data_IF_747042749222
#
_entry.id   IF_747042749222
#
_cell.length_a   1.000
_cell.length_b   1.000
_cell.length_c   1.000
_cell.angle_alpha   90.00
_cell.angle_beta   90.00
_cell.angle_gamma   90.00
#
_symmetry.space_group_name_H-M   'P 1'
#
loop_
_entity.id
_entity.type
_entity.pdbx_description
1 polymer ?
#
# COMPACT_ATOMS: atom_id res chain seq x y z
N UNK A 1 61.04 -18.87 -10.36
CA UNK A 1 61.75 -19.20 -8.61
C UNK A 1 60.70 -19.34 -7.92
N UNK A 2 60.53 -21.08 -7.88
CA UNK A 2 59.77 -21.89 -7.11
C UNK A 2 60.02 -21.50 -5.58
N UNK A 3 59.68 -21.63 -4.26
CA UNK A 3 58.85 -23.15 -4.03
C UNK A 3 57.52 -22.90 -3.21
N UNK A 4 56.58 -23.68 -3.12
CA UNK A 4 55.64 -24.40 -2.72
C UNK A 4 56.67 -24.88 -1.12
N UNK A 5 55.53 -25.47 -0.23
CA UNK A 5 54.84 -26.55 -0.10
C UNK A 5 53.56 -26.44 0.69
N UNK A 6 52.46 -27.43 -0.09
CA UNK A 6 52.30 -28.83 0.28
C UNK A 6 52.33 -29.14 1.87
N UNK A 7 51.07 -29.34 2.81
CA UNK A 7 49.87 -30.71 1.85
C UNK A 7 48.67 -30.63 2.88
N UNK A 8 47.77 -31.32 2.53
CA UNK A 8 46.55 -31.56 3.06
C UNK A 8 46.41 -31.54 4.14
N UNK A 9 45.47 -31.55 4.62
CA UNK A 9 44.15 -31.99 5.76
C UNK A 9 43.00 -32.06 5.64
N UNK A 10 41.80 -32.84 5.22
CA UNK A 10 40.69 -33.45 5.15
C UNK A 10 40.16 -33.08 6.68
N UNK A 11 39.37 -32.19 6.65
CA UNK A 11 38.44 -32.41 7.79
C UNK A 11 36.65 -32.12 7.62
N UNK A 12 36.28 -32.93 7.32
CA UNK A 12 34.83 -33.06 7.12
C UNK A 12 33.67 -31.53 6.77
N UNK A 13 33.12 -31.53 6.09
CA UNK A 13 31.82 -30.53 5.52
C UNK A 13 30.99 -31.18 6.91
N UNK A 14 30.30 -30.26 7.62
CA UNK A 14 29.69 -30.48 8.43
C UNK A 14 28.44 -29.39 7.72
N UNK A 15 27.58 -30.39 6.84
CA UNK A 15 26.40 -29.64 6.95
C UNK A 15 25.99 -29.97 8.15
N UNK A 16 25.59 -28.78 8.76
CA UNK A 16 24.50 -28.82 9.98
C UNK A 16 23.26 -28.24 9.12
N UNK A 17 22.77 -29.29 8.79
CA UNK A 17 21.25 -29.38 8.22
C UNK A 17 20.48 -28.49 8.97
N UNK A 18 20.49 -27.39 9.69
CA UNK A 18 18.95 -27.19 10.67
C UNK A 18 18.14 -27.75 10.17
N UNK A 19 17.42 -28.08 10.18
CA UNK A 19 15.79 -28.71 10.05
C UNK A 19 15.57 -27.27 10.76
N UNK A 20 15.03 -25.72 9.62
CA UNK A 20 13.92 -24.90 10.16
C UNK A 20 12.43 -25.66 9.68
N UNK A 21 12.20 -26.02 10.61
CA UNK A 21 10.93 -26.05 10.99
C UNK A 21 9.97 -24.87 10.89
N UNK A 22 9.88 -24.01 10.20
CA UNK A 22 8.85 -22.99 9.85
C UNK A 22 7.74 -23.70 10.09
N UNK A 23 7.27 -24.07 11.23
CA UNK A 23 5.92 -24.33 11.77
C UNK A 23 5.01 -23.06 11.68
N UNK A 24 4.53 -23.14 10.40
CA UNK A 24 3.57 -21.81 10.32
C UNK A 24 2.30 -22.37 10.97
N UNK A 25 1.99 -21.98 11.94
CA UNK A 25 0.57 -23.02 12.81
C UNK A 25 -0.17 -21.51 12.53
N UNK A 26 -0.83 -21.27 11.34
CA UNK A 26 -1.91 -20.60 11.49
C UNK A 26 -2.68 -21.09 12.44
N UNK A 27 -2.58 -20.14 13.81
CA UNK A 27 -3.03 -20.60 15.15
C UNK A 27 -4.49 -20.21 14.86
N UNK A 28 -5.82 -20.94 15.30
CA UNK A 28 -6.96 -21.02 15.33
C UNK A 28 -7.14 -19.46 16.29
N UNK A 29 -7.46 -18.95 15.61
CA UNK A 29 -7.88 -17.52 16.45
C UNK A 29 -9.12 -17.92 17.48
N UNK A 30 -8.73 -18.47 18.89
CA UNK A 30 -9.14 -19.07 19.86
C UNK A 30 -10.65 -17.63 20.02
N UNK A 31 -12.10 -18.41 19.13
CA UNK A 31 -13.26 -17.83 19.42
C UNK A 31 -13.24 -17.06 17.64
N UNK A 32 -13.01 -16.91 17.08
CA UNK A 32 -13.21 -16.39 15.53
C UNK A 32 -13.37 -17.18 14.51
N UNK A 33 -14.37 -18.19 14.37
CA UNK A 33 -14.05 -19.20 13.64
C UNK A 33 -14.32 -19.12 11.61
N UNK A 34 -14.89 -17.85 11.85
CA UNK A 34 -14.65 -16.95 10.34
C UNK A 34 -13.56 -16.10 9.92
N UNK A 35 -12.65 -15.86 10.53
CA UNK A 35 -11.56 -15.14 10.41
C UNK A 35 -10.68 -15.97 9.50
N UNK A 36 -10.31 -15.65 8.87
CA UNK A 36 -10.10 -16.10 7.42
C UNK A 36 -7.92 -16.27 7.97
N UNK A 37 -7.35 -17.41 7.81
CA UNK A 37 -6.10 -17.41 7.90
C UNK A 37 -4.95 -16.89 6.88
N UNK A 38 -5.27 -16.63 5.94
CA UNK A 38 -4.41 -16.60 4.40
C UNK A 38 -4.91 -15.52 3.67
N UNK A 39 -6.28 -14.71 4.33
CA UNK A 39 -6.50 -13.57 3.57
C UNK A 39 -6.39 -12.80 4.62
N UNK A 40 -6.09 -11.58 3.99
CA UNK A 40 -6.20 -10.48 5.14
C UNK A 40 -7.56 -10.04 5.40
N UNK A 41 -7.38 -9.83 6.33
CA UNK A 41 -8.85 -8.60 7.54
C UNK A 41 -8.28 -7.80 8.48
N UNK A 42 -8.56 -6.64 8.56
CA UNK A 42 -8.20 -5.95 9.75
C UNK A 42 -8.68 -6.37 10.78
N UNK A 43 -8.07 -5.85 11.80
CA UNK A 43 -8.04 -6.65 13.54
C UNK A 43 -9.55 -6.25 13.89
N UNK A 44 -10.20 -5.20 13.13
CA UNK A 44 -11.56 -4.59 13.42
C UNK A 44 -12.59 -4.02 12.17
N UNK A 45 -13.44 -3.70 12.81
CA UNK A 45 -14.39 -2.72 12.19
C UNK A 45 -14.52 -3.54 9.96
N UNK A 46 -15.06 -2.16 9.48
CA UNK A 46 -15.08 -2.62 7.70
C UNK A 46 -14.09 -2.51 7.41
N UNK A 47 -13.61 -3.15 5.83
CA UNK A 47 -13.06 -2.89 5.02
C UNK A 47 -14.08 -3.05 3.50
N UNK A 48 -13.56 -2.71 2.65
CA UNK A 48 -14.19 -3.21 1.06
C UNK A 48 -12.35 -2.80 0.38
N UNK A 49 -12.81 -2.41 -0.91
CA UNK A 49 -11.55 -2.26 -2.19
C UNK A 49 -10.49 -2.10 -1.53
N UNK A 50 -9.41 -2.84 -2.15
CA UNK A 50 -7.87 -2.82 -1.63
C UNK A 50 -7.49 -1.19 -2.62
N UNK A 51 -6.76 -0.51 -2.08
CA UNK A 51 -6.12 0.51 -2.91
C UNK A 51 -4.51 0.67 -2.49
N UNK A 52 -4.04 1.41 -3.58
CA UNK A 52 -2.37 1.74 -3.09
C UNK A 52 -1.92 1.00 -3.40
N UNK A 53 -1.62 -0.25 -3.65
CA UNK A 53 -1.17 -1.43 -4.19
C UNK A 53 -0.25 -1.31 -4.70
N UNK A 54 1.34 -0.91 -3.72
CA UNK A 54 2.51 -1.33 -4.32
C UNK A 54 4.09 -1.90 -3.97
N UNK A 55 4.92 -2.42 -4.21
CA UNK A 55 5.77 -3.26 -3.77
C UNK A 55 6.63 -2.34 -3.65
N UNK A 56 7.64 -1.61 -2.26
CA UNK A 56 8.19 -0.89 -2.11
C UNK A 56 9.35 -1.16 -1.04
N UNK A 57 10.85 -1.02 -1.45
CA UNK A 57 12.02 -1.20 -0.41
C UNK A 57 11.77 -2.18 0.37
N UNK A 58 11.46 -3.72 -0.40
CA UNK A 58 11.07 -4.73 0.38
C UNK A 58 9.94 -5.44 0.67
N UNK A 59 9.02 -4.47 0.60
CA UNK A 59 7.57 -4.80 1.24
C UNK A 59 6.44 -4.69 0.57
N UNK A 60 5.69 -5.56 0.18
CA UNK A 60 4.35 -5.49 -0.72
C UNK A 60 3.20 -4.10 0.65
N UNK A 61 2.94 -2.70 -0.03
CA UNK A 61 1.96 -2.48 0.36
C UNK A 61 0.56 -3.04 -0.20
N UNK A 62 -0.76 -2.94 1.01
CA UNK A 62 -1.87 -3.17 0.92
C UNK A 62 -2.20 -1.79 1.37
N UNK A 63 -2.89 -0.95 0.60
CA UNK A 63 -4.08 0.43 1.54
C UNK A 63 -5.37 -0.50 1.16
N UNK A 64 -6.19 -0.25 1.98
CA UNK A 64 -7.69 -0.38 1.80
C UNK A 64 -8.96 0.73 1.92
N UNK A 65 -10.12 0.79 1.84
CA UNK A 65 -10.94 1.38 2.30
C UNK A 65 -11.54 1.17 3.64
N UNK A 66 -11.55 1.78 4.69
CA UNK A 66 -11.34 1.07 5.93
C UNK A 66 -12.20 2.17 6.75
N UNK A 67 -13.32 2.04 7.48
CA UNK A 67 -13.77 2.96 8.45
C UNK A 67 -13.36 2.57 10.26
N UNK A 68 -12.61 3.09 10.75
CA UNK A 68 -11.35 2.91 11.83
C UNK A 68 -12.69 3.18 13.12
N UNK A 69 -13.87 3.46 12.60
CA UNK A 69 -14.76 3.86 13.93
C UNK A 69 -16.19 3.66 13.63
N UNK A 70 -16.16 1.90 12.99
CA UNK A 70 -17.19 0.83 13.12
C UNK A 70 -17.17 0.11 11.90
N UNK A 71 -18.37 -0.66 11.83
CA UNK A 71 -18.89 -1.56 10.66
C UNK A 71 -19.41 -1.16 9.66
N UNK A 72 -19.97 0.15 9.63
CA UNK A 72 -20.86 0.97 8.78
C UNK A 72 -20.12 1.09 7.49
N UNK A 73 -20.59 1.14 6.23
CA UNK A 73 -19.54 1.87 5.10
C UNK A 73 -19.71 3.00 4.98
N UNK A 74 -19.28 4.08 6.17
CA UNK A 74 -18.95 5.50 6.09
C UNK A 74 -17.86 5.78 7.01
N UNK A 75 -17.63 7.05 7.10
CA UNK A 75 -16.02 7.41 7.49
C UNK A 75 -14.79 6.97 6.83
N UNK A 76 -14.87 6.92 5.55
CA UNK A 76 -14.01 6.28 4.60
C UNK A 76 -12.51 6.27 4.74
N UNK A 77 -11.53 6.19 5.10
CA UNK A 77 -9.99 6.35 5.48
C UNK A 77 -9.56 5.20 4.66
N UNK A 78 -8.00 5.40 4.40
CA UNK A 78 -7.20 4.39 3.53
C UNK A 78 -6.63 3.52 5.38
N UNK A 79 -7.14 2.20 5.27
CA UNK A 79 -6.17 1.88 6.19
C UNK A 79 -4.89 1.22 5.36
N UNK A 80 -3.93 0.45 6.25
CA UNK A 80 -2.76 0.08 5.97
C UNK A 80 -1.75 -1.71 6.49
N UNK A 81 -2.26 -2.01 5.66
CA UNK A 81 -1.16 -3.31 6.10
C UNK A 81 0.36 -3.42 4.97
N UNK A 82 1.50 -4.16 5.85
CA UNK A 82 2.33 -4.59 5.03
C UNK A 82 3.07 -6.20 4.99
N UNK A 83 2.98 -6.63 3.94
CA UNK A 83 3.54 -8.09 4.09
C UNK A 83 5.30 -8.24 2.78
N UNK A 84 5.50 -9.17 3.36
CA UNK A 84 7.10 -9.82 2.45
C UNK A 84 6.69 -10.66 1.87
N UNK A 85 5.63 -11.58 1.87
CA UNK A 85 4.76 -12.56 1.28
C UNK A 85 4.17 -12.92 0.70
N UNK A 86 3.03 -11.93 1.04
CA UNK A 86 1.75 -11.75 0.17
C UNK A 86 0.63 -12.52 1.03
N UNK A 87 1.13 -13.13 2.51
CA UNK A 87 0.12 -13.93 3.01
C UNK A 87 0.15 -13.62 4.33
N UNK A 88 1.22 -13.33 5.08
CA UNK A 88 1.51 -12.72 6.45
C UNK A 88 1.57 -10.98 6.68
N UNK A 89 0.45 -10.69 7.17
CA UNK A 89 0.17 -9.39 7.11
C UNK A 89 0.18 -8.59 8.39
N UNK A 90 1.14 -7.76 8.53
CA UNK A 90 1.19 -6.41 9.75
C UNK A 90 0.37 -5.35 8.93
N UNK A 91 -0.24 -5.50 9.87
CA UNK A 91 -1.71 -4.02 9.95
C UNK A 91 -1.03 -2.89 10.84
N UNK A 92 -1.19 -1.10 10.32
CA UNK A 92 -0.59 -0.51 10.45
C UNK A 92 -1.34 0.90 11.05
N UNK A 93 -1.10 1.37 11.56
CA UNK A 93 -2.27 2.64 11.27
C UNK A 93 -2.83 3.33 10.10
N UNK A 94 -3.87 4.04 10.76
CA UNK A 94 -4.60 4.41 9.27
C UNK A 94 -3.87 5.45 8.41
N UNK A 95 -3.90 5.28 7.42
CA UNK A 95 -2.30 5.92 6.56
C UNK A 95 -3.15 7.36 5.92
N UNK A 96 -4.36 7.38 6.02
CA UNK A 96 -5.19 8.94 4.94
C UNK A 96 -6.52 8.52 6.00
N UNK A 97 -6.70 9.33 6.90
CA UNK A 97 -7.99 9.66 7.18
C UNK A 97 -9.10 10.82 6.97
N UNK A 98 -10.19 10.06 6.95
CA UNK A 98 -11.28 11.40 6.80
C UNK A 98 -10.79 12.95 7.82
N UNK A 99 -11.03 13.98 6.45
CA UNK A 99 -11.17 14.88 7.19
C UNK A 99 -11.88 15.99 6.86
N UNK A 100 -12.55 17.29 7.36
CA UNK A 100 -13.29 18.16 6.86
C UNK A 100 -14.52 17.83 5.78
N UNK A 101 -15.20 16.65 6.32
CA UNK A 101 -15.89 16.47 5.24
C UNK A 101 -15.67 15.49 4.21
N UNK A 102 -14.70 15.21 4.05
CA UNK A 102 -14.26 14.70 2.83
C UNK A 102 -13.97 13.01 2.84
N UNK A 103 -14.53 11.85 2.57
CA UNK A 103 -14.14 10.68 2.63
C UNK A 103 -13.13 10.34 1.60
N UNK A 104 -11.86 9.08 2.00
CA UNK A 104 -11.21 9.18 1.31
C UNK A 104 -11.59 7.71 0.70
N UNK A 105 -12.00 8.22 -0.75
CA UNK A 105 -12.47 7.07 -1.35
C UNK A 105 -11.08 6.30 -2.46
N UNK A 106 -11.28 5.06 -3.24
CA UNK A 106 -10.74 4.40 -3.70
C UNK A 106 -9.42 4.89 -4.76
N UNK A 107 -8.66 4.21 -4.75
CA UNK A 107 -6.94 4.79 -5.73
C UNK A 107 -5.57 3.75 -5.82
N UNK A 108 -5.06 4.26 -6.55
CA UNK A 108 -3.95 3.60 -6.31
C UNK A 108 -2.69 4.76 -5.86
N UNK A 109 -1.61 4.11 -5.28
CA UNK A 109 -0.14 4.61 -5.28
C UNK A 109 0.95 4.47 -6.02
N UNK A 110 2.40 5.18 -6.33
CA UNK A 110 3.15 4.64 -7.07
C UNK A 110 4.15 5.37 -6.49
N UNK A 111 5.38 4.94 -6.39
CA UNK A 111 7.08 5.70 -6.18
C UNK A 111 7.42 6.24 -7.10
N UNK A 112 7.33 7.93 -6.84
CA UNK A 112 8.15 9.07 -7.60
C UNK A 112 9.38 9.24 -7.51
N UNK A 113 10.33 8.09 -8.19
CA UNK A 113 11.56 7.41 -8.84
C UNK A 113 12.67 8.70 -8.59
N UNK A 114 11.75 9.77 -9.40
CA UNK A 114 12.36 11.22 -10.17
C UNK A 114 12.39 12.04 -9.64
N UNK A 115 11.44 12.53 -8.70
CA UNK A 115 10.81 12.99 -8.12
C UNK A 115 10.31 14.46 -8.34
N UNK A 116 9.53 13.73 -9.94
CA UNK A 116 8.45 14.85 -10.54
C UNK A 116 7.63 15.63 -9.81
N UNK A 117 7.17 14.98 -8.86
CA UNK A 117 6.45 15.71 -7.95
C UNK A 117 7.06 16.39 -7.07
N UNK A 118 8.09 16.95 -7.03
CA UNK A 118 9.04 17.72 -6.17
C UNK A 118 8.67 17.34 -4.48
N UNK A 119 7.73 16.84 -3.39
CA UNK A 119 7.73 16.28 -2.79
C UNK A 119 8.72 15.45 -2.10
N UNK A 120 10.05 15.12 -2.16
CA UNK A 120 10.69 14.40 -1.58
C UNK A 120 11.54 15.38 -1.00
N UNK A 121 12.27 14.83 0.31
CA UNK A 121 12.58 15.99 1.32
C UNK A 121 13.45 15.36 1.70
N UNK A 122 13.71 13.30 1.67
CA UNK A 122 15.00 12.58 1.86
C UNK A 122 15.69 12.02 1.20
N UNK A 123 16.82 11.02 1.31
CA UNK A 123 17.18 10.52 0.31
C UNK A 123 16.65 9.10 -0.18
N UNK A 124 15.12 8.67 0.40
CA UNK A 124 14.65 7.69 -0.39
C UNK A 124 12.89 8.56 -1.85
N UNK A 125 12.83 7.73 -2.34
CA UNK A 125 11.91 8.70 -3.38
C UNK A 125 10.55 8.79 -2.39
N UNK A 126 9.32 9.88 -2.51
CA UNK A 126 8.59 9.55 -1.93
C UNK A 126 7.06 8.72 -2.68
N UNK A 127 6.60 8.11 -1.87
CA UNK A 127 5.00 7.39 -2.03
C UNK A 127 4.43 8.38 -2.21
N UNK A 128 3.56 8.60 -3.44
CA UNK A 128 2.47 9.09 -3.92
C UNK A 128 1.43 8.73 -3.88
N UNK A 129 0.30 8.88 -2.95
CA UNK A 129 -1.66 8.27 -2.86
C UNK A 129 -1.71 9.41 -4.56
N UNK A 130 -2.54 8.33 -4.91
CA UNK A 130 -3.81 9.05 -5.77
C UNK A 130 -4.85 8.75 -5.12
N UNK A 131 -5.80 9.46 -4.71
CA UNK A 131 -7.31 8.74 -4.68
C UNK A 131 -8.26 10.13 -5.19
N UNK A 132 -9.59 9.23 -4.75
CA UNK A 132 -11.03 10.00 -4.99
C UNK A 132 -11.68 10.83 -3.71
N UNK A 133 -11.46 12.35 -3.48
CA UNK A 133 -12.20 12.74 -2.37
C UNK A 133 -13.42 12.74 -2.28
N UNK A 134 -14.28 12.42 -1.58
CA UNK A 134 -15.79 12.03 -1.41
C UNK A 134 -16.10 12.78 -0.29
N UNK A 135 -16.87 14.36 -1.20
CA UNK A 135 -17.21 15.34 -0.36
C UNK A 135 -18.95 15.54 -1.07
N UNK A 136 -18.80 16.71 -1.12
CA UNK A 136 -20.35 17.38 -2.14
C UNK A 136 -19.72 16.87 -3.34
N UNK A 137 -18.85 16.41 -3.93
CA UNK A 137 -18.34 16.01 -5.52
C UNK A 137 -17.70 14.91 -4.85
N UNK A 138 -17.05 14.24 -5.90
CA UNK A 138 -16.16 12.99 -6.10
C UNK A 138 -15.04 14.14 -7.30
N UNK A 139 -13.73 14.06 -6.33
CA UNK A 139 -12.72 14.70 -7.26
C UNK A 139 -11.22 14.08 -6.92
N UNK A 140 -10.54 13.95 -7.69
CA UNK A 140 -8.82 13.44 -7.35
C UNK A 140 -8.07 14.49 -6.48
N UNK A 141 -7.81 13.88 -5.81
CA UNK A 141 -6.56 14.04 -4.47
C UNK A 141 -5.52 13.12 -4.67
N UNK A 142 -4.44 13.88 -4.25
CA UNK A 142 -2.97 13.25 -3.73
C UNK A 142 -2.44 13.46 -2.51
N UNK A 143 -1.81 12.69 -2.12
CA UNK A 143 -0.72 12.78 -0.82
C UNK A 143 0.57 12.21 -1.03
N UNK A 144 1.86 12.95 -0.31
CA UNK A 144 2.74 11.83 -0.07
C UNK A 144 3.21 11.36 1.25
N UNK A 145 4.30 10.75 0.91
CA UNK A 145 4.78 9.98 2.04
C UNK A 145 6.28 10.04 1.86
N UNK A 146 7.40 10.50 2.79
CA UNK A 146 8.69 10.22 2.84
C UNK A 146 9.13 9.60 3.50
N UNK A 147 8.27 8.31 4.17
CA UNK A 147 8.73 7.26 5.18
C UNK A 147 8.47 5.77 4.58
N UNK A 148 8.19 5.60 3.48
CA UNK A 148 8.37 4.33 3.02
C UNK A 148 6.91 4.06 3.11
N UNK A 149 5.68 4.99 3.30
CA UNK A 149 3.82 5.25 3.45
C UNK A 149 3.56 4.73 5.14
N UNK A 150 4.68 4.88 5.65
CA UNK A 150 4.18 4.95 7.03
C UNK A 150 3.56 6.74 7.61
N UNK A 151 3.41 7.67 7.33
CA UNK A 151 2.67 8.81 7.11
C UNK A 151 2.38 9.74 6.48
N UNK A 152 1.57 10.23 6.22
CA UNK A 152 1.07 10.80 4.66
C UNK A 152 1.18 12.10 5.15
N UNK A 153 0.99 13.00 3.78
CA UNK A 153 0.68 14.42 4.22
C UNK A 153 0.21 14.85 2.76
N UNK A 154 -0.71 15.59 2.98
CA UNK A 154 -2.38 15.91 2.12
C UNK A 154 -1.56 16.79 1.38
N UNK A 155 -1.57 16.70 -0.07
CA UNK A 155 -1.23 18.24 -1.14
C UNK A 155 -1.65 18.98 -0.92
N UNK A 156 -1.03 20.25 0.08
CA UNK A 156 -2.04 21.50 -0.35
C UNK A 156 -2.81 22.51 -1.29
N UNK A 157 -2.42 21.85 -2.36
CA UNK A 157 -3.27 22.09 -3.53
C UNK A 157 -4.24 21.40 -4.31
N UNK A 158 -4.46 20.04 -3.26
CA UNK A 158 -5.57 19.55 -3.29
C UNK A 158 -7.35 20.19 -3.75
N UNK A 159 -8.20 19.82 -4.82
CA UNK A 159 -7.94 18.46 -5.73
C UNK A 159 -6.52 18.91 -6.89
N UNK A 160 -6.55 18.23 -7.48
CA UNK A 160 -5.61 18.29 -8.79
C UNK A 160 -6.84 17.96 -9.72
N UNK A 161 -7.71 17.36 -9.61
CA UNK A 161 -8.64 17.22 -10.81
C UNK A 161 -9.79 17.12 -9.98
N UNK A 162 -10.70 18.49 -10.49
CA UNK A 162 -12.62 18.40 -10.24
C UNK A 162 -13.26 18.65 -11.76
N UNK A 163 -14.19 17.71 -11.98
CA UNK A 163 -15.17 17.70 -12.75
C UNK A 163 -16.26 18.37 -12.64
N UNK A 164 -16.65 18.37 -11.24
CA UNK A 164 -17.86 19.12 -10.59
C UNK A 164 -18.86 17.75 -10.88
N UNK A 165 -18.26 16.88 -10.59
CA UNK A 165 -19.35 15.09 -11.02
C UNK A 165 -19.48 14.71 -9.61
N UNK A 166 -20.44 14.19 -9.47
CA UNK A 166 -20.92 13.04 -7.94
C UNK A 166 -19.90 11.46 -8.28
N UNK A 167 -20.10 11.72 -9.38
CA UNK A 167 -19.38 10.09 -10.38
C UNK A 167 -18.19 10.31 -11.36
N UNK A 168 -17.11 10.28 -10.63
CA UNK A 168 -15.92 10.45 -10.90
C UNK A 168 -14.63 9.83 -10.39
N UNK A 169 -14.40 8.81 -9.69
CA UNK A 169 -13.40 8.20 -8.95
C UNK A 169 -12.69 6.80 -9.47
N UNK A 170 -12.08 6.53 -8.04
CA UNK A 170 -11.25 5.28 -8.68
C UNK A 170 -9.53 5.70 -9.59
N UNK A 171 -9.01 6.73 -9.41
CA UNK A 171 -7.69 6.91 -10.47
C UNK A 171 -6.55 5.54 -9.93
N UNK A 172 -6.46 5.10 -11.54
CA UNK A 172 -5.17 4.02 -11.26
C UNK A 172 -4.24 5.02 -12.10
N UNK A 173 -3.15 5.32 -11.62
CA UNK A 173 -1.96 6.08 -12.03
C UNK A 173 -1.00 5.04 -12.06
N UNK A 174 0.22 5.22 -13.27
CA UNK A 174 1.08 4.55 -13.68
C UNK A 174 1.97 5.44 -14.58
N UNK A 175 2.95 4.97 -14.60
CA UNK A 175 4.38 5.74 -15.29
C UNK A 175 4.22 5.47 -16.72
N UNK A 176 4.25 6.17 -17.69
CA UNK A 176 4.46 5.13 -19.04
C UNK A 176 5.76 5.61 -20.01
N UNK A 177 6.25 4.84 -19.28
CA UNK A 177 8.16 5.10 -20.16
C UNK A 177 7.64 5.79 -21.99
N UNK A 178 7.43 5.12 -22.42
CA UNK A 178 7.14 5.41 -23.92
C UNK A 178 6.83 6.65 -24.10
N UNK A 179 6.18 7.58 -23.30
CA UNK A 179 6.22 9.16 -23.20
C UNK A 179 6.19 9.80 -22.33
N UNK A 180 7.26 9.13 -21.36
CA UNK A 180 7.49 10.15 -20.22
C UNK A 180 6.23 11.13 -19.73
N UNK A 181 5.45 10.47 -19.20
CA UNK A 181 4.16 11.03 -18.68
C UNK A 181 3.93 9.99 -17.57
N UNK A 182 3.01 10.86 -16.49
CA UNK A 182 2.22 9.62 -15.75
C UNK A 182 0.94 9.52 -16.08
N UNK A 183 0.48 8.60 -16.65
CA UNK A 183 -1.10 7.93 -17.01
C UNK A 183 -2.00 7.80 -15.80
N UNK A 184 -3.06 8.65 -15.69
CA UNK A 184 -4.02 8.66 -14.84
C UNK A 184 -5.16 7.70 -15.86
N UNK A 185 -5.69 6.35 -15.14
CA UNK A 185 -7.13 5.55 -15.71
C UNK A 185 -8.00 6.24 -14.71
N UNK A 186 -8.98 7.01 -15.13
CA UNK A 186 -10.17 7.36 -13.86
C UNK A 186 -11.58 6.57 -14.23
N UNK A 187 -12.54 6.26 -13.58
CA UNK A 187 -13.51 6.09 -14.09
C UNK A 187 -15.03 7.49 -13.68
N UNK A 188 -15.49 7.75 -15.13
CA UNK A 188 -16.65 8.20 -15.13
C UNK A 188 -17.49 7.41 -15.71
N UNK A 189 -18.39 7.09 -14.54
CA UNK A 189 -19.51 5.72 -14.49
C UNK A 189 -20.66 6.63 -15.51
N UNK A 190 -21.16 5.57 -16.05
CA UNK A 190 -22.54 6.38 -16.92
C UNK A 190 -24.08 6.69 -15.68
N UNK A 191 -24.88 6.57 -16.48
CA UNK A 191 -26.23 6.61 -15.57
C UNK A 191 -26.57 5.48 -15.43
N UNK A 192 -26.69 4.97 -13.98
CA UNK A 192 -27.28 3.86 -13.17
C UNK A 192 -28.80 3.34 -14.35
N UNK A 193 -28.29 2.26 -14.70
CA UNK A 193 -29.87 1.67 -15.55
C UNK A 193 -30.33 0.81 -14.15
#
# INVERSE_FOLDING_TARGET
MNPFPSILSHKAAGICAGLFLAAAAAASAAGEPYRPQFHFTPERNWLNDPNGLVYYAGEYHMFFQYNPFGIAGANKSWGHAVSRDLVRWEELPVAIQVANGVEIFSGSAVIDWENTSGFQTGSEPPMIAIYTGAGAVQDQRIAYSNDRGRTWTNYSGNPVINIGSNDFRDPKVFWHEPTGKWVMVVCLPGPRK
#
